data_IF_971481184629
#
_entry.id   IF_971481184629
#
_cell.length_a   1.000
_cell.length_b   1.000
_cell.length_c   1.000
_cell.angle_alpha   90.00
_cell.angle_beta   90.00
_cell.angle_gamma   90.00
#
_symmetry.space_group_name_H-M   'P 1'
#
loop_
_entity.id
_entity.type
_entity.pdbx_description
1 polymer ?
#
# COMPACT_ATOMS: atom_id res chain seq x y z
N UNK A 1 18.09 34.37 -21.65
CA UNK A 1 17.27 32.78 -21.79
C UNK A 1 16.64 32.56 -20.63
N UNK A 2 15.33 33.08 -21.48
CA UNK A 2 14.43 32.66 -20.51
C UNK A 2 13.93 31.65 -20.56
N UNK A 3 13.91 30.48 -18.97
CA UNK A 3 13.28 29.06 -19.03
C UNK A 3 11.73 29.20 -18.50
N UNK A 4 11.19 29.02 -19.66
CA UNK A 4 9.47 27.75 -19.73
C UNK A 4 9.37 27.96 -18.99
N UNK A 5 8.70 28.19 -18.09
CA UNK A 5 8.38 27.13 -16.58
C UNK A 5 6.48 26.41 -17.36
N UNK A 6 6.45 25.11 -17.97
CA UNK A 6 5.46 24.85 -18.25
C UNK A 6 4.78 24.53 -17.21
N UNK A 7 3.23 25.28 -17.00
CA UNK A 7 2.26 25.17 -15.93
C UNK A 7 1.52 24.13 -16.72
N UNK A 8 1.53 22.50 -15.89
CA UNK A 8 0.65 21.48 -16.29
C UNK A 8 -1.02 21.78 -15.89
N UNK A 9 -1.78 22.06 -16.88
CA UNK A 9 -2.67 22.77 -16.83
C UNK A 9 -3.78 21.55 -15.91
N UNK A 10 -4.06 21.46 -14.93
CA UNK A 10 -4.94 20.64 -14.22
C UNK A 10 -6.33 20.82 -14.83
N UNK A 11 -7.01 19.96 -15.56
CA UNK A 11 -8.37 20.13 -16.14
C UNK A 11 -8.99 20.15 -14.75
N UNK A 12 -9.87 21.46 -14.83
CA UNK A 12 -11.53 21.48 -14.28
C UNK A 12 -11.76 20.01 -13.94
N UNK A 13 -12.10 19.05 -12.32
CA UNK A 13 -13.14 18.35 -11.82
C UNK A 13 -14.87 18.88 -11.79
N UNK A 14 -15.26 18.38 -12.65
CA UNK A 14 -16.53 18.81 -12.59
C UNK A 14 -16.72 18.05 -11.26
N UNK A 15 -17.63 18.86 -10.48
CA UNK A 15 -17.72 18.47 -9.17
C UNK A 15 -19.07 17.50 -9.10
N UNK A 16 -19.11 16.02 -8.48
CA UNK A 16 -20.53 14.88 -8.47
C UNK A 16 -20.45 15.59 -6.70
N UNK A 17 -21.31 15.99 -6.62
CA UNK A 17 -21.82 16.17 -5.16
C UNK A 17 -22.27 14.79 -5.05
N UNK A 18 -21.81 13.98 -4.46
CA UNK A 18 -22.57 12.79 -3.36
C UNK A 18 -23.09 13.32 -2.26
N UNK A 19 -24.46 13.39 -2.67
CA UNK A 19 -24.88 12.73 -1.74
C UNK A 19 -25.47 11.80 -1.14
N UNK A 20 -25.02 11.38 0.19
CA UNK A 20 -25.13 10.15 0.76
C UNK A 20 -26.92 9.82 1.26
N UNK A 21 -27.58 9.53 0.86
CA UNK A 21 -29.43 9.56 0.98
C UNK A 21 -28.75 7.76 1.73
N UNK A 22 -29.42 7.53 3.00
CA UNK A 22 -29.46 6.38 3.68
C UNK A 22 -30.84 6.18 3.16
N UNK A 23 -31.45 4.22 2.80
CA UNK A 23 -32.38 4.30 2.43
C UNK A 23 -32.52 2.89 2.57
N UNK A 24 -33.18 2.32 3.46
CA UNK A 24 -33.98 0.92 3.73
C UNK A 24 -34.35 -0.12 2.77
N UNK A 25 -33.53 -1.44 3.16
CA UNK A 25 -34.06 -2.48 3.16
C UNK A 25 -35.48 -2.65 2.21
N UNK A 26 -35.49 -3.83 0.99
CA UNK A 26 -36.25 -4.34 0.46
C UNK A 26 -36.36 -5.89 -0.04
N UNK A 27 -36.10 -6.84 0.29
CA UNK A 27 -36.11 -8.13 0.17
C UNK A 27 -37.12 -8.28 -0.87
N UNK A 28 -36.95 -9.15 -2.24
CA UNK A 28 -38.25 -10.09 -3.08
C UNK A 28 -37.46 -10.53 -3.99
N UNK A 29 -37.43 -12.58 -2.75
CA UNK A 29 -37.36 -13.90 -3.85
C UNK A 29 -38.71 -13.66 -4.92
N UNK A 30 -37.45 -14.41 -6.19
CA UNK A 30 -38.09 -14.63 -7.53
C UNK A 30 -37.99 -15.97 -8.00
N UNK A 31 -37.53 -16.96 -8.21
CA UNK A 31 -37.65 -18.58 -7.82
C UNK A 31 -37.83 -19.08 -10.01
N UNK A 32 -37.31 -18.93 -10.85
CA UNK A 32 -37.25 -19.43 -11.97
C UNK A 32 -36.50 -20.54 -12.64
N UNK A 33 -37.34 -21.67 -12.68
CA UNK A 33 -36.21 -22.70 -13.29
C UNK A 33 -36.57 -23.38 -14.26
N UNK A 34 -35.59 -23.68 -15.21
CA UNK A 34 -35.62 -23.91 -16.57
C UNK A 34 -34.18 -24.63 -17.35
N UNK A 35 -34.65 -26.25 -17.40
CA UNK A 35 -33.46 -27.04 -17.65
C UNK A 35 -33.33 -27.31 -19.25
N UNK A 36 -32.03 -27.80 -19.46
CA UNK A 36 -31.96 -28.61 -20.39
C UNK A 36 -30.81 -28.82 -21.71
N UNK A 37 -30.59 -29.91 -21.58
CA UNK A 37 -29.86 -30.38 -23.12
C UNK A 37 -27.96 -30.51 -23.28
N UNK A 38 -27.44 -31.46 -22.85
CA UNK A 38 -26.97 -32.69 -23.60
C UNK A 38 -25.67 -32.14 -24.79
N UNK A 39 -24.85 -32.83 -25.51
CA UNK A 39 -24.53 -33.74 -25.81
C UNK A 39 -23.17 -33.76 -26.70
N UNK A 40 -21.97 -34.42 -26.56
CA UNK A 40 -21.43 -35.30 -27.72
C UNK A 40 -20.61 -34.38 -28.05
N UNK A 41 -19.44 -34.61 -28.49
CA UNK A 41 -18.62 -35.96 -28.32
C UNK A 41 -17.18 -35.93 -29.31
N UNK A 42 -16.24 -36.52 -28.63
CA UNK A 42 -14.96 -37.19 -29.38
C UNK A 42 -14.42 -36.60 -29.87
N UNK A 43 -12.71 -36.99 -29.73
CA UNK A 43 -12.05 -37.60 -30.70
C UNK A 43 -10.43 -37.39 -30.19
N UNK A 44 -9.64 -38.36 -29.74
CA UNK A 44 -8.32 -38.26 -29.80
C UNK A 44 -7.66 -38.69 -31.06
N UNK A 45 -6.70 -37.70 -31.25
CA UNK A 45 -5.70 -38.59 -31.72
C UNK A 45 -4.12 -38.16 -31.56
N UNK A 46 -3.36 -39.01 -31.30
CA UNK A 46 -1.98 -39.74 -30.81
C UNK A 46 -0.71 -39.25 -31.29
N UNK A 47 0.40 -38.99 -30.40
CA UNK A 47 1.65 -38.80 -30.87
C UNK A 47 2.35 -37.54 -31.64
N UNK A 48 3.12 -37.08 -30.88
CA UNK A 48 4.40 -37.75 -31.25
C UNK A 48 5.62 -37.39 -30.39
N UNK A 49 6.53 -38.06 -29.71
CA UNK A 49 8.17 -38.12 -29.09
C UNK A 49 8.85 -37.42 -29.38
N UNK A 50 9.16 -36.78 -28.36
CA UNK A 50 10.76 -36.95 -28.54
C UNK A 50 12.05 -35.29 -28.89
N UNK A 51 11.97 -34.89 -27.31
CA UNK A 51 13.82 -34.38 -27.56
C UNK A 51 13.67 -34.31 -26.12
N UNK A 52 14.97 -34.81 -25.49
CA UNK A 52 15.45 -34.81 -23.98
C UNK A 52 16.10 -33.69 -24.14
N UNK A 53 15.70 -32.99 -23.74
CA UNK A 53 17.21 -31.53 -23.36
C UNK A 53 17.71 -31.69 -21.88
N UNK A 54 19.40 -31.93 -22.37
CA UNK A 54 19.69 -31.59 -20.93
C UNK A 54 19.38 -31.39 -20.44
N UNK A 55 19.37 -31.18 -18.79
CA UNK A 55 19.30 -30.92 -17.71
C UNK A 55 21.37 -29.77 -17.42
N UNK A 56 21.41 -28.47 -17.77
CA UNK A 56 22.66 -28.26 -17.39
C UNK A 56 22.55 -27.75 -16.20
N UNK A 57 23.16 -28.41 -15.24
CA UNK A 57 23.35 -27.88 -13.74
C UNK A 57 24.37 -26.56 -13.86
N UNK A 58 23.28 -25.85 -13.08
CA UNK A 58 24.30 -24.40 -12.54
C UNK A 58 25.57 -24.16 -12.47
N UNK A 59 26.55 -23.41 -12.42
CA UNK A 59 27.66 -23.93 -12.10
C UNK A 59 27.89 -23.59 -10.64
N UNK A 60 28.46 -24.41 -9.91
CA UNK A 60 28.70 -24.65 -8.35
C UNK A 60 29.50 -23.48 -7.58
N UNK A 61 29.39 -22.35 -8.66
CA UNK A 61 30.23 -20.51 -8.09
C UNK A 61 29.58 -19.68 -8.33
N UNK A 62 28.02 -19.82 -8.56
CA UNK A 62 27.24 -18.36 -8.50
C UNK A 62 27.40 -17.53 -7.36
N UNK A 63 28.06 -16.43 -7.31
CA UNK A 63 27.23 -15.98 -5.89
C UNK A 63 26.03 -15.65 -5.56
N UNK A 64 25.92 -15.83 -4.54
CA UNK A 64 24.42 -16.35 -3.20
C UNK A 64 23.50 -15.14 -3.74
N UNK A 65 24.07 -14.08 -4.58
CA UNK A 65 23.18 -13.04 -4.90
C UNK A 65 23.08 -12.60 -6.04
N UNK A 66 23.51 -13.57 -6.97
CA UNK A 66 23.23 -13.31 -8.50
C UNK A 66 21.50 -12.25 -9.01
N UNK A 67 21.80 -10.98 -9.13
CA UNK A 67 20.51 -10.05 -9.75
C UNK A 67 19.91 -10.94 -11.00
N UNK A 68 18.96 -11.79 -10.55
CA UNK A 68 17.97 -12.04 -11.85
C UNK A 68 16.64 -11.13 -12.77
N UNK A 69 17.52 -10.35 -13.86
CA UNK A 69 16.55 -9.73 -14.80
C UNK A 69 15.45 -10.26 -15.08
N UNK A 70 14.63 -9.47 -15.10
CA UNK A 70 13.34 -9.73 -15.60
C UNK A 70 12.45 -9.34 -17.03
N UNK A 71 11.93 -10.24 -17.89
CA UNK A 71 11.24 -9.43 -19.00
C UNK A 71 12.69 -8.57 -19.87
N UNK A 72 12.70 -7.22 -20.26
CA UNK A 72 13.54 -6.11 -20.81
C UNK A 72 14.44 -5.78 -19.82
N UNK A 73 14.43 -6.26 -18.78
CA UNK A 73 15.70 -5.77 -17.63
C UNK A 73 15.00 -4.98 -16.89
N UNK A 74 13.47 -4.33 -17.00
CA UNK A 74 13.68 -3.02 -16.49
C UNK A 74 12.98 -3.64 -14.57
N UNK A 75 12.59 -4.78 -14.32
CA UNK A 75 12.03 -5.49 -13.07
C UNK A 75 13.63 -6.56 -13.08
N UNK A 76 13.87 -6.75 -12.00
CA UNK A 76 14.66 -8.08 -11.83
C UNK A 76 14.52 -8.81 -9.95
N UNK A 77 14.48 -10.01 -9.78
CA UNK A 77 14.37 -10.61 -8.59
C UNK A 77 16.07 -10.17 -8.00
N UNK A 78 15.90 -9.53 -6.62
CA UNK A 78 17.10 -9.43 -5.89
C UNK A 78 17.18 -10.08 -4.70
N UNK A 79 16.00 -10.73 -4.74
CA UNK A 79 16.05 -11.53 -3.18
C UNK A 79 14.68 -11.14 -2.30
N UNK A 80 14.54 -11.20 -1.15
CA UNK A 80 13.54 -11.41 -0.08
C UNK A 80 14.04 -9.52 0.12
N UNK A 81 12.53 -8.75 -0.02
CA UNK A 81 13.04 -7.16 0.46
C UNK A 81 13.78 -7.06 1.61
N UNK A 82 14.66 -6.20 1.68
CA UNK A 82 15.17 -5.57 3.10
C UNK A 82 14.33 -4.74 4.03
N UNK A 83 14.65 -4.85 5.39
CA UNK A 83 13.86 -4.23 6.47
C UNK A 83 12.90 -4.03 6.27
N UNK A 84 12.00 -4.97 6.16
CA UNK A 84 10.99 -6.01 6.47
C UNK A 84 10.75 -6.96 8.37
N UNK A 85 9.92 -5.93 8.92
CA UNK A 85 9.26 -6.39 10.25
C UNK A 85 9.42 -8.11 10.47
N UNK A 86 9.83 -9.12 11.37
CA UNK A 86 9.12 -10.03 11.62
C UNK A 86 7.78 -9.91 11.82
N UNK A 87 7.27 -11.38 11.34
CA UNK A 87 5.56 -11.37 11.51
C UNK A 87 5.46 -11.60 12.66
N UNK A 88 4.78 -11.25 13.50
CA UNK A 88 4.67 -11.66 14.65
C UNK A 88 3.06 -12.32 15.25
N UNK A 89 2.63 -13.49 15.99
CA UNK A 89 1.42 -13.84 15.74
C UNK A 89 1.46 -13.64 17.60
N UNK A 90 0.03 -13.12 18.11
CA UNK A 90 -0.75 -12.71 19.17
C UNK A 90 -0.20 -13.78 20.09
N UNK A 91 0.20 -13.99 21.39
CA UNK A 91 0.20 -14.14 21.87
C UNK A 91 -1.38 -15.01 22.77
N UNK A 92 -1.90 -15.96 23.55
CA UNK A 92 -3.13 -16.03 24.00
C UNK A 92 -3.19 -14.51 25.13
N UNK A 93 -4.30 -13.83 24.91
CA UNK A 93 -4.05 -12.63 26.00
C UNK A 93 -3.37 -11.47 25.64
N UNK A 94 -2.82 -11.48 24.93
CA UNK A 94 -1.97 -9.93 24.18
C UNK A 94 -2.86 -8.83 23.93
N UNK A 95 -2.34 -8.18 24.20
CA UNK A 95 -3.11 -6.77 22.95
C UNK A 95 -2.43 -6.37 22.08
N UNK A 96 -3.16 -6.88 20.65
CA UNK A 96 -2.68 -6.11 19.66
C UNK A 96 -2.35 -5.08 19.57
N UNK A 97 -1.34 -4.83 18.91
CA UNK A 97 -0.57 -3.62 18.48
C UNK A 97 -1.51 -2.53 18.16
N UNK A 98 -1.07 -1.26 18.21
CA UNK A 98 -1.71 -0.27 17.17
C UNK A 98 -1.39 -0.62 15.92
N UNK A 99 -2.51 -0.86 14.69
CA UNK A 99 -1.46 -0.35 13.39
C UNK A 99 -2.01 1.21 12.90
N UNK A 100 -0.62 1.77 12.06
CA UNK A 100 -1.15 3.06 11.62
C UNK A 100 -0.76 2.85 10.17
N UNK A 101 -1.38 2.60 8.87
CA UNK A 101 -1.05 3.02 7.56
C UNK A 101 -1.19 4.04 6.78
N UNK A 102 0.21 4.63 6.53
CA UNK A 102 0.16 5.96 5.34
C UNK A 102 0.30 5.17 4.47
N UNK A 103 -1.08 5.35 3.29
CA UNK A 103 -0.32 5.49 2.10
C UNK A 103 -0.77 6.33 1.26
N UNK A 104 -0.08 6.67 -0.20
CA UNK A 104 0.14 8.07 -1.51
C UNK A 104 -0.48 7.49 -2.61
N UNK A 105 -1.81 7.97 -2.70
CA UNK A 105 -2.21 8.05 -4.43
C UNK A 105 -1.69 8.14 -5.23
N UNK A 106 -1.19 7.60 -6.69
CA UNK A 106 -0.51 8.64 -7.19
C UNK A 106 0.81 8.56 -7.41
N UNK A 107 1.63 7.73 -6.41
CA UNK A 107 3.09 7.63 -6.39
C UNK A 107 4.05 8.16 -7.18
N UNK A 108 4.59 9.53 -7.90
CA UNK A 108 5.52 9.53 -8.62
C UNK A 108 6.10 10.91 -8.19
N UNK A 109 7.69 10.65 -8.39
CA UNK A 109 8.43 11.91 -7.79
C UNK A 109 8.40 13.18 -8.78
N UNK A 110 8.43 14.46 -8.55
CA UNK A 110 8.13 15.50 -9.29
C UNK A 110 9.45 16.86 -8.52
N UNK A 111 9.34 18.18 -9.14
CA UNK A 111 9.97 19.03 -8.73
C UNK A 111 9.78 19.52 -7.07
N UNK A 112 8.36 19.17 -6.91
CA UNK A 112 8.19 19.39 -5.32
C UNK A 112 8.93 18.24 -4.27
N UNK A 113 9.67 17.37 -4.49
CA UNK A 113 10.70 16.39 -4.26
C UNK A 113 9.53 15.98 -2.94
N UNK A 114 8.52 15.80 -3.08
CA UNK A 114 7.56 15.01 -2.23
C UNK A 114 7.33 13.51 -1.48
N UNK A 115 7.51 12.93 -2.78
CA UNK A 115 8.16 11.18 -2.57
C UNK A 115 9.51 11.38 -1.78
N UNK A 116 10.47 11.63 -2.14
CA UNK A 116 11.77 11.71 -1.28
C UNK A 116 11.24 12.26 -0.04
N UNK A 117 10.71 13.40 0.06
CA UNK A 117 10.45 13.72 1.14
C UNK A 117 10.23 13.05 2.43
N UNK A 118 9.11 12.59 1.67
CA UNK A 118 8.21 11.37 2.65
C UNK A 118 8.85 10.07 2.87
N UNK A 119 9.71 9.51 1.86
CA UNK A 119 10.27 8.08 2.36
C UNK A 119 11.56 8.97 3.26
N UNK A 120 11.63 9.78 3.05
CA UNK A 120 12.88 10.57 4.14
C UNK A 120 12.41 10.33 5.99
N UNK A 121 11.28 10.49 5.83
CA UNK A 121 10.27 10.63 7.00
C UNK A 121 9.92 9.55 7.76
N UNK A 122 9.60 8.64 6.72
CA UNK A 122 9.44 7.28 7.07
C UNK A 122 10.37 6.51 7.54
N UNK A 123 11.81 6.74 6.77
CA UNK A 123 13.00 6.77 7.65
C UNK A 123 13.23 7.02 8.45
N UNK A 124 12.92 8.54 8.99
CA UNK A 124 13.51 8.63 10.59
C UNK A 124 12.70 8.42 11.67
N UNK A 125 11.51 7.73 10.89
CA UNK A 125 10.18 7.44 12.55
C UNK A 125 10.18 5.95 12.14
N UNK A 126 10.98 5.57 11.36
CA UNK A 126 10.96 3.70 11.34
C UNK A 126 9.72 3.12 10.82
N UNK A 127 8.78 4.04 10.11
CA UNK A 127 7.56 3.99 9.39
C UNK A 127 7.74 3.19 8.31
N UNK A 128 7.02 2.09 7.52
CA UNK A 128 6.68 1.92 6.81
C UNK A 128 5.39 2.18 5.65
N UNK A 129 5.61 2.82 4.34
CA UNK A 129 4.19 3.00 3.82
C UNK A 129 3.90 2.44 2.71
N UNK A 130 2.95 2.56 2.18
CA UNK A 130 2.23 1.84 0.99
C UNK A 130 2.32 3.21 -0.38
N UNK A 131 2.77 2.96 -1.10
CA UNK A 131 3.10 4.18 -2.38
C UNK A 131 2.50 3.38 -3.70
N UNK A 132 1.29 3.76 -3.92
CA UNK A 132 -0.03 3.21 -4.90
C UNK A 132 0.65 3.81 -6.71
N UNK A 133 1.57 3.76 -7.17
CA UNK A 133 2.28 3.99 -8.29
C UNK A 133 0.71 3.71 -9.14
N UNK A 134 1.21 4.96 -10.05
CA UNK A 134 0.35 5.19 -11.14
C UNK A 134 1.15 4.80 -12.08
N UNK A 135 0.84 3.97 -13.23
CA UNK A 135 1.37 3.12 -14.26
C UNK A 135 2.17 4.32 -15.50
N UNK A 136 1.16 5.64 -15.78
CA UNK A 136 0.96 6.04 -16.66
C UNK A 136 2.67 7.14 -16.21
N UNK A 137 2.85 7.15 -15.07
CA UNK A 137 4.31 8.21 -14.88
C UNK A 137 5.63 7.32 -15.15
N UNK A 138 5.39 5.61 -15.32
CA UNK A 138 6.50 4.86 -15.91
C UNK A 138 6.25 5.40 -17.36
N UNK A 139 5.58 5.95 -18.22
CA UNK A 139 5.27 5.76 -19.51
C UNK A 139 5.44 7.22 -19.93
N UNK A 140 6.76 7.20 -21.46
CA UNK A 140 7.12 8.84 -21.90
C UNK A 140 5.90 9.73 -22.38
N UNK A 141 5.81 10.90 -22.51
CA UNK A 141 4.33 11.42 -23.35
C UNK A 141 4.29 11.08 -25.03
N UNK A 142 5.94 10.92 -25.17
CA UNK A 142 5.39 10.43 -26.80
C UNK A 142 5.28 9.07 -27.36
N UNK A 143 4.96 8.13 -25.91
CA UNK A 143 4.46 6.66 -26.24
C UNK A 143 3.12 6.71 -25.53
N UNK A 144 2.33 7.85 -25.61
CA UNK A 144 0.91 7.92 -24.58
C UNK A 144 0.12 6.76 -25.41
N UNK A 145 0.15 6.84 -26.63
CA UNK A 145 -0.76 5.99 -27.18
C UNK A 145 -0.60 3.99 -26.75
N UNK A 146 0.40 3.84 -26.05
CA UNK A 146 0.66 2.55 -25.55
C UNK A 146 -0.58 2.24 -24.93
N UNK A 147 -1.06 3.57 -24.14
CA UNK A 147 -1.98 3.15 -22.89
C UNK A 147 -3.42 3.25 -23.75
N UNK A 148 -3.99 2.10 -23.89
CA UNK A 148 -5.66 1.73 -23.80
C UNK A 148 -6.55 1.57 -22.95
N UNK A 149 -6.93 2.78 -22.38
CA UNK A 149 -8.18 3.00 -21.04
C UNK A 149 -8.93 2.58 -21.79
N UNK A 150 -10.46 1.57 -20.62
CA UNK A 150 -11.04 1.14 -20.95
C UNK A 150 -12.03 2.62 -21.44
N UNK A 151 -13.15 2.36 -22.22
CA UNK A 151 -14.08 3.51 -22.06
C UNK A 151 -13.57 4.79 -23.20
N UNK A 152 -11.81 4.79 -23.09
CA UNK A 152 -11.37 6.08 -23.66
C UNK A 152 -10.77 5.73 -24.73
N UNK A 153 -10.37 6.77 -25.52
CA UNK A 153 -9.41 6.78 -26.79
C UNK A 153 -7.97 6.42 -26.02
N UNK A 154 -7.02 5.79 -26.91
CA UNK A 154 -6.00 5.42 -26.58
C UNK A 154 -5.10 6.86 -26.40
N UNK A 155 -4.35 6.58 -25.43
CA UNK A 155 -3.25 8.15 -25.07
C UNK A 155 -4.01 8.69 -24.09
N UNK A 156 -5.12 8.63 -23.63
CA UNK A 156 -6.12 9.41 -22.90
C UNK A 156 -5.69 9.04 -21.33
N UNK A 157 -5.77 10.29 -20.57
CA UNK A 157 -4.91 10.31 -18.69
C UNK A 157 -5.26 11.44 -18.23
N UNK A 158 -6.10 11.75 -17.33
CA UNK A 158 -6.95 12.90 -16.62
C UNK A 158 -5.46 12.92 -15.78
N UNK A 159 -4.54 12.38 -15.04
CA UNK A 159 -3.10 12.33 -14.63
C UNK A 159 -1.99 12.98 -15.40
N UNK A 160 -2.17 12.83 -16.58
CA UNK A 160 -0.98 13.06 -17.78
C UNK A 160 0.06 11.92 -17.55
N UNK A 161 1.03 12.05 -18.23
CA UNK A 161 2.42 11.56 -18.44
C UNK A 161 3.55 12.04 -17.94
N UNK A 162 4.60 11.32 -18.22
CA UNK A 162 6.29 12.33 -17.29
C UNK A 162 6.61 12.07 -18.42
N UNK A 163 7.68 12.98 -18.43
CA UNK A 163 8.93 12.97 -19.51
C UNK A 163 9.53 12.16 -18.70
N UNK A 164 11.04 12.05 -19.60
CA UNK A 164 12.15 11.31 -19.36
C UNK A 164 12.96 11.17 -17.83
N UNK A 165 12.83 13.08 -17.63
CA UNK A 165 12.89 12.90 -16.24
C UNK A 165 12.68 12.38 -15.20
N UNK A 166 11.11 12.80 -15.10
CA UNK A 166 9.76 12.67 -14.06
C UNK A 166 10.36 11.25 -13.64
N UNK A 167 10.47 10.42 -14.96
CA UNK A 167 10.43 8.80 -15.13
C UNK A 167 11.59 8.60 -14.67
N UNK A 168 13.08 9.19 -14.68
CA UNK A 168 13.66 8.74 -13.99
C UNK A 168 14.12 8.80 -12.51
N UNK A 169 13.20 10.31 -11.89
CA UNK A 169 13.38 9.91 -10.71
C UNK A 169 12.51 9.23 -9.85
N UNK A 170 11.01 9.33 -10.49
CA UNK A 170 10.18 8.37 -9.95
C UNK A 170 10.90 6.89 -9.57
N UNK A 171 11.58 6.26 -10.83
CA UNK A 171 12.01 4.86 -10.71
C UNK A 171 13.62 5.08 -9.74
N UNK A 172 13.93 5.99 -9.40
CA UNK A 172 15.02 6.56 -7.95
C UNK A 172 14.28 6.18 -6.94
N UNK A 173 12.97 7.07 -6.92
CA UNK A 173 12.58 6.73 -5.72
C UNK A 173 11.91 5.73 -5.15
N UNK A 174 10.62 5.03 -6.41
CA UNK A 174 10.12 3.62 -6.12
C UNK A 174 11.54 2.65 -5.60
N UNK A 175 12.64 2.39 -6.70
CA UNK A 175 13.63 1.62 -5.90
C UNK A 175 14.13 1.65 -4.63
N UNK A 176 14.40 3.09 -4.32
CA UNK A 176 14.78 3.62 -3.07
C UNK A 176 13.78 3.23 -1.54
N UNK A 177 12.40 3.52 -2.10
CA UNK A 177 11.34 2.90 -1.25
C UNK A 177 11.49 1.78 -1.02
N UNK A 178 11.78 0.91 -1.99
CA UNK A 178 11.45 -0.58 -2.16
C UNK A 178 12.78 -1.15 -1.13
N UNK A 179 13.71 -0.92 -1.44
CA UNK A 179 14.90 -0.96 -0.67
C UNK A 179 14.87 -0.56 1.11
N UNK A 180 14.12 0.55 1.40
CA UNK A 180 13.48 1.18 3.11
C UNK A 180 12.36 0.33 3.73
N UNK A 181 11.69 -1.07 2.88
CA UNK A 181 10.84 -2.03 3.32
C UNK A 181 9.66 -1.25 3.01
N UNK A 182 9.32 -0.35 2.35
CA UNK A 182 8.04 0.28 1.75
C UNK A 182 7.58 -0.53 1.10
N UNK A 183 6.11 -0.41 0.76
CA UNK A 183 5.29 -1.33 -0.37
C UNK A 183 5.20 -0.29 -1.81
N UNK A 184 5.27 -1.04 -2.69
CA UNK A 184 4.62 -0.31 -4.11
C UNK A 184 3.49 -1.27 -4.27
N UNK A 185 2.55 -0.77 -4.04
CA UNK A 185 1.19 -1.09 -4.78
C UNK A 185 0.84 -0.58 -5.94
N UNK A 186 -0.78 -0.28 -6.23
CA UNK A 186 -1.13 0.61 -7.68
C UNK A 186 -2.06 1.39 -7.76
N UNK A 187 -2.43 2.79 -8.36
CA UNK A 187 -3.54 3.58 -7.92
C UNK A 187 -3.86 3.36 -9.73
N UNK A 188 -3.45 2.20 -10.69
CA UNK A 188 -3.79 2.02 -11.96
C UNK A 188 -3.11 2.79 -12.81
N UNK A 189 -3.85 3.48 -13.98
CA UNK A 189 -3.45 4.55 -14.72
C UNK A 189 -3.95 5.87 -14.98
N UNK A 190 -4.82 5.56 -15.61
CA UNK A 190 -5.11 7.12 -16.34
C UNK A 190 -6.25 8.41 -15.31
N UNK A 191 -6.50 7.53 -14.42
CA UNK A 191 -7.67 7.94 -12.88
C UNK A 191 -8.48 8.84 -13.89
N UNK A 192 -9.79 7.86 -14.07
CA UNK A 192 -10.89 8.70 -14.81
C UNK A 192 -11.98 8.35 -13.64
N UNK A 193 -12.28 9.66 -13.61
CA UNK A 193 -13.75 9.42 -12.50
C UNK A 193 -15.11 9.54 -12.84
N UNK A 194 -15.97 9.54 -12.25
CA UNK A 194 -17.36 10.08 -12.81
C UNK A 194 -18.30 8.61 -13.45
N UNK A 195 -19.47 9.49 -14.06
CA UNK A 195 -20.31 8.44 -14.95
C UNK A 195 -20.15 8.77 -16.61
N UNK A 196 -18.85 9.10 -17.03
CA UNK A 196 -18.86 9.55 -18.16
C UNK A 196 -17.31 8.60 -18.79
N UNK A 197 -17.40 7.22 -18.15
CA UNK A 197 -16.07 6.55 -18.73
C UNK A 197 -15.34 6.59 -17.92
N UNK A 198 -15.80 6.84 -16.43
CA UNK A 198 -15.06 6.80 -15.27
C UNK A 198 -14.96 4.78 -14.75
N UNK A 199 -13.81 4.98 -13.90
CA UNK A 199 -13.47 3.48 -13.49
C UNK A 199 -14.85 2.57 -12.42
N UNK A 200 -15.53 3.70 -11.94
CA UNK A 200 -16.83 3.28 -11.64
C UNK A 200 -17.78 2.33 -12.22
N UNK A 201 -17.64 2.51 -13.66
CA UNK A 201 -18.57 1.96 -14.79
C UNK A 201 -17.82 1.04 -15.54
N UNK A 202 -16.73 0.43 -15.06
CA UNK A 202 -16.02 -0.41 -15.52
C UNK A 202 -16.26 -1.93 -15.40
N UNK A 203 -16.24 -2.78 -16.13
CA UNK A 203 -16.54 -3.97 -15.87
C UNK A 203 -15.59 -4.86 -15.64
N UNK A 204 -15.55 -5.88 -14.87
CA UNK A 204 -14.36 -6.77 -14.87
C UNK A 204 -13.14 -7.35 -15.44
N UNK A 205 -13.57 -7.42 -16.49
CA UNK A 205 -12.52 -7.65 -18.03
C UNK A 205 -12.06 -6.58 -18.45
N UNK A 206 -12.48 -5.06 -18.35
CA UNK A 206 -11.96 -3.86 -18.17
C UNK A 206 -10.81 -3.45 -16.99
N UNK A 207 -11.31 -3.79 -15.65
CA UNK A 207 -10.20 -3.62 -14.90
C UNK A 207 -9.28 -4.59 -14.99
N UNK A 208 -9.13 -6.03 -15.35
CA UNK A 208 -8.46 -6.81 -15.68
C UNK A 208 -7.32 -6.12 -16.79
N UNK A 209 -8.13 -5.48 -17.73
CA UNK A 209 -7.04 -4.96 -18.97
C UNK A 209 -6.08 -3.72 -18.17
N UNK A 210 -6.61 -3.33 -17.27
CA UNK A 210 -5.92 -1.75 -16.77
C UNK A 210 -4.94 -2.15 -15.69
N UNK A 211 -5.22 -3.15 -14.61
CA UNK A 211 -4.26 -3.44 -14.21
C UNK A 211 -3.24 -4.66 -15.04
N UNK A 212 -3.11 -5.32 -16.24
CA UNK A 212 -1.74 -5.75 -16.96
C UNK A 212 -1.52 -4.63 -17.69
N UNK A 213 -2.39 -3.34 -17.79
CA UNK A 213 -1.17 -2.44 -18.39
C UNK A 213 -0.50 -1.79 -17.18
N UNK A 214 -1.26 -1.57 -16.39
CA UNK A 214 -0.48 -0.84 -14.95
C UNK A 214 0.88 -2.12 -14.98
N UNK A 215 0.90 -2.84 -14.42
CA UNK A 215 2.23 -3.59 -14.91
C UNK A 215 3.04 -3.44 -15.86
N UNK A 216 2.37 -3.56 -16.94
CA UNK A 216 3.51 -3.65 -18.68
C UNK A 216 4.23 -2.63 -18.19
N UNK A 217 3.73 -1.38 -17.78
CA UNK A 217 4.64 -0.02 -17.84
C UNK A 217 5.43 0.01 -17.21
N UNK A 218 5.48 -0.92 -15.56
CA UNK A 218 6.10 -0.77 -14.91
C UNK A 218 7.51 -1.90 -15.29
N UNK A 219 7.02 -3.41 -15.53
CA UNK A 219 7.86 -4.37 -16.74
C UNK A 219 8.58 -3.72 -17.75
N UNK A 220 7.87 -2.68 -18.38
CA UNK A 220 8.84 -2.58 -19.48
C UNK A 220 9.08 -0.98 -19.55
N UNK A 221 9.62 -0.45 -18.89
CA UNK A 221 10.03 0.79 -19.10
C UNK A 221 11.58 1.52 -19.31
N UNK A 222 12.11 0.19 -19.64
CA UNK A 222 13.23 0.10 -19.97
C UNK A 222 13.10 0.20 -21.89
N UNK A 223 12.00 -0.35 -22.03
CA UNK A 223 11.74 -0.30 -23.67
C UNK A 223 11.06 0.88 -23.92
N UNK A 224 10.02 1.37 -22.95
CA UNK A 224 9.44 2.39 -23.58
C UNK A 224 10.15 3.75 -23.52
N UNK A 225 11.37 3.98 -22.37
CA UNK A 225 12.12 5.22 -22.33
C UNK A 225 13.55 4.40 -22.62
N UNK A 226 14.01 4.45 -23.89
CA UNK A 226 15.25 3.71 -24.32
C UNK A 226 16.52 4.99 -23.66
N UNK A 227 15.97 5.87 -23.83
CA UNK A 227 17.21 6.84 -23.17
C UNK A 227 17.49 6.34 -21.57
N UNK A 228 16.84 5.90 -20.46
CA UNK A 228 17.05 5.28 -19.34
C UNK A 228 17.51 3.76 -19.34
N UNK A 229 17.49 3.06 -20.50
CA UNK A 229 18.37 1.85 -20.90
C UNK A 229 19.17 1.56 -19.59
N UNK A 230 20.67 2.60 -19.61
CA UNK A 230 21.19 2.46 -18.58
C UNK A 230 21.16 2.14 -17.39
N UNK A 231 20.17 2.85 -16.76
CA UNK A 231 19.75 2.60 -15.31
C UNK A 231 19.16 1.01 -14.29
N UNK A 232 19.48 1.05 -13.78
CA UNK A 232 19.51 0.05 -12.47
C UNK A 232 18.22 -0.38 -12.70
N UNK A 233 17.57 -1.94 -13.19
CA UNK A 233 16.37 -2.47 -12.41
C UNK A 233 15.52 -1.84 -11.13
N UNK A 234 14.16 -1.76 -11.61
CA UNK A 234 13.46 -1.95 -10.18
C UNK A 234 14.11 -3.65 -9.59
N UNK A 235 14.31 -3.43 -7.63
CA UNK A 235 14.62 -4.47 -7.42
C UNK A 235 13.66 -5.67 -7.30
N UNK A 236 12.61 -5.38 -8.17
CA UNK A 236 11.95 -6.57 -7.72
C UNK A 236 11.23 -7.25 -8.87
N UNK A 237 10.11 -8.74 -8.54
CA UNK A 237 9.31 -9.08 -9.58
C UNK A 237 8.03 -8.45 -9.44
N UNK A 238 7.61 -7.56 -10.15
CA UNK A 238 6.48 -6.81 -9.66
C UNK A 238 4.67 -7.26 -9.57
N UNK A 239 5.15 -8.82 -10.63
CA UNK A 239 3.98 -9.97 -10.87
C UNK A 239 3.23 -9.98 -9.10
N UNK A 240 4.58 -9.87 -8.83
CA UNK A 240 4.83 -10.76 -6.81
C UNK A 240 4.97 -9.85 -6.32
N UNK A 241 5.33 -8.48 -6.64
CA UNK A 241 5.56 -7.05 -5.44
C UNK A 241 3.90 -6.61 -5.35
N UNK A 242 3.47 -6.77 -6.37
CA UNK A 242 1.67 -5.60 -6.52
C UNK A 242 0.93 -6.82 -6.08
N UNK A 243 0.47 -6.23 -4.53
CA UNK A 243 -0.03 -7.35 -4.09
C UNK A 243 -1.39 -6.78 -3.39
N UNK A 244 -2.06 -5.10 -4.10
CA UNK A 244 -3.12 -4.69 -3.65
C UNK A 244 -2.93 -3.22 -4.26
N UNK A 245 -4.34 -2.89 -4.16
CA UNK A 245 -4.32 -0.94 -4.70
C UNK A 245 -5.34 -0.32 -4.02
N UNK A 246 -5.71 1.11 -4.80
CA UNK A 246 -6.44 1.87 -4.29
C UNK A 246 -7.21 2.51 -5.82
N UNK A 247 -8.92 2.52 -6.09
CA UNK A 247 -9.10 2.32 -7.01
C UNK A 247 -8.81 4.36 -6.90
N UNK A 248 -8.60 5.28 -8.13
CA UNK A 248 -9.13 6.42 -8.19
C UNK A 248 -10.07 6.62 -8.03
N UNK A 249 -11.00 7.60 -7.16
CA UNK A 249 -11.95 8.30 -6.76
C UNK A 249 -12.37 7.29 -5.64
N UNK A 250 -11.78 6.02 -5.47
CA UNK A 250 -12.91 5.11 -4.80
C UNK A 250 -14.07 4.27 -5.30
N UNK A 251 -14.04 4.72 -6.38
CA UNK A 251 -15.06 4.24 -7.64
C UNK A 251 -14.69 2.69 -8.12
N UNK A 252 -15.37 1.77 -8.70
CA UNK A 252 -15.47 0.99 -9.27
C UNK A 252 -15.29 -0.77 -8.33
N UNK A 253 -14.98 -0.60 -6.79
CA UNK A 253 -14.76 -1.26 -5.99
C UNK A 253 -14.88 -2.63 -6.27
N UNK A 254 -15.65 -2.80 -6.25
CA UNK A 254 -16.68 -4.41 -6.53
C UNK A 254 -15.93 -5.38 -7.78
N UNK A 255 -16.36 -5.00 -8.88
CA UNK A 255 -15.90 -4.98 -10.02
C UNK A 255 -14.12 -5.19 -10.23
N UNK A 256 -13.50 -4.29 -9.82
CA UNK A 256 -11.84 -4.03 -9.61
C UNK A 256 -11.63 -5.47 -8.39
N UNK A 257 -12.02 -5.46 -7.44
CA UNK A 257 -11.66 -6.59 -6.41
C UNK A 257 -12.35 -7.96 -7.30
N UNK A 258 -13.19 -8.03 -7.70
CA UNK A 258 -13.24 -9.23 -8.55
C UNK A 258 -12.54 -10.08 -9.89
N UNK A 259 -11.52 -8.52 -10.26
CA UNK A 259 -10.30 -8.77 -11.44
C UNK A 259 -9.34 -9.34 -10.38
N UNK A 260 -8.95 -8.67 -9.31
CA UNK A 260 -8.11 -8.07 -8.94
C UNK A 260 -7.61 -9.87 -8.19
N UNK A 261 -8.31 -10.12 -7.25
CA UNK A 261 -8.23 -11.57 -6.59
C UNK A 261 -8.14 -12.99 -7.74
N UNK A 262 -7.81 -12.88 -9.21
CA UNK A 262 -7.80 -13.52 -10.21
C UNK A 262 -6.55 -13.21 -10.45
N UNK A 263 -5.82 -11.91 -10.11
CA UNK A 263 -4.52 -11.52 -10.69
C UNK A 263 -3.55 -11.25 -9.46
N UNK A 264 -3.74 -12.26 -8.16
CA UNK A 264 -2.91 -12.28 -6.94
C UNK A 264 -3.21 -11.15 -6.00
N UNK A 265 -4.15 -10.29 -5.99
CA UNK A 265 -4.17 -9.48 -5.52
C UNK A 265 -4.88 -9.68 -3.69
N UNK A 266 -4.23 -9.48 -2.51
CA UNK A 266 -4.25 -10.04 -1.58
C UNK A 266 -5.29 -8.92 -0.61
N UNK A 267 -5.39 -7.46 -0.67
CA UNK A 267 -5.82 -6.21 -0.43
C UNK A 267 -6.50 -5.25 -0.96
N UNK A 268 -7.83 -4.84 -1.08
CA UNK A 268 -8.08 -3.36 -1.35
C UNK A 268 -8.34 -2.31 -0.11
N UNK A 269 -8.01 -1.46 -0.90
CA UNK A 269 -8.14 -0.04 0.23
C UNK A 269 -9.14 1.14 -0.50
N UNK A 270 -10.38 1.05 -1.52
CA UNK A 270 -11.27 1.46 -2.44
C UNK A 270 -12.37 1.87 -1.77
N UNK A 271 -12.31 1.23 -0.52
CA UNK A 271 -13.27 1.69 0.14
C UNK A 271 -13.40 2.60 1.03
N UNK A 272 -14.52 3.21 1.53
CA UNK A 272 -15.19 4.14 2.60
C UNK A 272 -16.00 3.36 4.40
N UNK A 273 -15.21 3.18 5.02
CA UNK A 273 -15.65 2.58 6.20
C UNK A 273 -15.22 3.34 7.62
N UNK A 274 -15.51 2.69 8.61
CA UNK A 274 -15.41 2.84 9.66
C UNK A 274 -14.01 2.19 10.34
N UNK A 275 -13.54 2.97 11.55
CA UNK A 275 -12.21 2.38 12.00
C UNK A 275 -12.74 1.08 13.15
N UNK A 276 -12.11 -0.07 12.37
CA UNK A 276 -13.14 -1.41 12.86
C UNK A 276 -11.91 -1.88 12.12
N UNK A 277 -11.64 -3.69 13.05
CA UNK A 277 -11.14 -4.54 12.26
C UNK A 277 -11.38 -5.04 10.86
N UNK A 278 -9.88 -4.73 10.09
CA UNK A 278 -10.57 -5.45 8.43
C UNK A 278 -10.75 -6.80 8.31
N UNK A 279 -11.90 -7.33 7.21
CA UNK A 279 -12.49 -8.28 6.95
C UNK A 279 -12.29 -8.69 5.58
N UNK A 280 -12.15 -10.67 5.63
CA UNK A 280 -12.14 -10.77 4.06
C UNK A 280 -12.99 -11.01 3.58
N UNK A 281 -13.13 -10.27 2.23
CA UNK A 281 -14.49 -10.22 1.14
C UNK A 281 -14.05 -10.88 0.32
N UNK A 282 -14.30 -12.02 -0.59
CA UNK A 282 -13.98 -13.03 -1.74
C UNK A 282 -12.64 -13.54 -1.61
N UNK A 283 -12.11 -13.61 -0.62
CA UNK A 283 -10.70 -13.89 -0.33
C UNK A 283 -9.51 -12.69 -0.08
N UNK A 284 -9.90 -11.43 -0.93
CA UNK A 284 -9.32 -9.98 -0.34
C UNK A 284 -9.56 -9.56 0.94
N UNK A 285 -8.72 -8.99 1.27
CA UNK A 285 -9.38 -7.77 2.93
C UNK A 285 -9.59 -6.41 2.32
N UNK A 286 -10.62 -6.28 3.24
CA UNK A 286 -11.14 -5.32 2.74
C UNK A 286 -10.67 -4.06 4.10
N UNK A 287 -9.52 -3.07 3.06
CA UNK A 287 -9.33 -2.18 4.23
C UNK A 287 -9.67 -0.72 3.86
N UNK A 288 -10.62 -0.35 3.59
CA UNK A 288 -10.94 1.18 3.56
C UNK A 288 -10.52 2.26 4.00
N UNK A 289 -10.49 3.63 3.45
CA UNK A 289 -10.38 4.60 4.81
C UNK A 289 -11.71 4.48 5.54
N UNK A 290 -11.17 5.49 6.43
CA UNK A 290 -11.90 6.03 7.32
C UNK A 290 -12.23 7.16 7.92
N UNK A 291 -14.22 7.07 8.33
CA UNK A 291 -14.16 7.99 8.94
C UNK A 291 -13.52 8.36 10.42
N UNK A 292 -13.02 9.70 10.16
CA UNK A 292 -12.31 10.40 11.66
C UNK A 292 -13.04 12.12 12.10
N UNK A 293 -12.74 12.29 13.12
CA UNK A 293 -12.96 13.52 13.40
C UNK A 293 -12.58 14.19 12.38
N UNK A 294 -13.76 15.54 12.38
CA UNK A 294 -12.82 16.97 11.92
C UNK A 294 -13.41 17.83 13.07
N UNK A 295 -12.44 18.47 13.43
CA UNK A 295 -12.03 19.46 14.61
C UNK A 295 -12.84 20.79 14.81
N UNK A 296 -13.87 20.78 15.53
CA UNK A 296 -14.99 22.35 15.39
C UNK A 296 -16.23 21.60 14.24
N UNK A 297 -16.31 20.63 14.11
CA UNK A 297 -17.13 20.15 12.87
C UNK A 297 -18.37 19.19 13.72
N UNK A 298 -19.40 18.72 13.57
CA UNK A 298 -20.74 18.12 13.79
C UNK A 298 -20.36 16.68 13.05
N UNK A 299 -19.49 16.54 11.83
CA UNK A 299 -19.34 15.64 11.52
C UNK A 299 -17.80 15.18 11.52
N UNK A 300 -17.98 13.70 10.76
CA UNK A 300 -16.68 12.95 10.56
C UNK A 300 -16.40 13.12 9.31
N UNK A 301 -15.09 13.35 8.52
CA UNK A 301 -14.53 13.29 7.40
C UNK A 301 -13.45 12.23 6.96
N UNK A 302 -13.32 12.00 5.70
CA UNK A 302 -12.42 10.47 5.59
C UNK A 302 -11.11 10.99 5.48
N UNK A 303 -10.39 9.75 6.06
CA UNK A 303 -8.96 10.00 7.04
C UNK A 303 -7.99 9.96 5.64
N UNK A 304 -8.31 11.07 4.21
CA UNK A 304 -7.43 11.69 3.23
C UNK A 304 -7.37 12.96 3.18
N UNK A 305 -5.98 13.24 2.81
CA UNK A 305 -5.70 14.51 2.87
C UNK A 305 -6.94 15.48 1.84
N UNK A 306 -6.92 15.11 0.67
CA UNK A 306 -8.28 15.30 -0.33
C UNK A 306 -9.56 16.21 0.27
N UNK A 307 -10.01 14.79 1.04
CA UNK A 307 -11.30 15.33 2.05
C UNK A 307 -11.17 16.09 2.88
N UNK A 308 -9.78 16.67 4.17
CA UNK A 308 -9.95 17.81 4.47
C UNK A 308 -9.86 18.55 3.63
N UNK A 309 -9.40 19.05 2.65
CA UNK A 309 -9.16 20.13 1.39
C UNK A 309 -10.78 20.62 0.92
N UNK A 310 -11.53 19.08 0.80
CA UNK A 310 -13.01 19.48 0.21
C UNK A 310 -13.78 20.33 1.54
N UNK A 311 -13.54 20.00 2.63
CA UNK A 311 -14.12 20.29 3.80
C UNK A 311 -14.06 21.89 4.29
N UNK A 312 -12.94 22.27 3.87
CA UNK A 312 -12.21 23.32 4.30
C UNK A 312 -11.63 24.44 3.18
N UNK A 313 -11.95 23.98 2.48
CA UNK A 313 -11.60 25.12 1.22
C UNK A 313 -12.40 24.90 0.02
N UNK A 314 -13.46 23.87 -0.04
CA UNK A 314 -14.22 23.92 -0.71
C UNK A 314 -13.73 23.16 -2.31
N UNK A 315 -12.68 22.39 -2.14
CA UNK A 315 -11.72 22.00 -3.48
C UNK A 315 -11.58 22.93 -3.76
N UNK A 316 -10.71 24.19 -3.47
CA UNK A 316 -9.96 25.41 -3.56
C UNK A 316 -8.42 24.81 -3.53
N UNK A 317 -7.67 24.39 -4.36
CA UNK A 317 -5.82 24.02 -4.26
C UNK A 317 -5.36 25.30 -3.35
N UNK A 318 -5.61 26.52 -3.91
CA UNK A 318 -4.87 27.51 -3.27
C UNK A 318 -5.59 28.54 -2.35
N UNK A 319 -6.43 28.06 -1.23
CA UNK A 319 -7.42 28.90 -0.74
C UNK A 319 -6.89 30.50 0.39
N UNK A 320 -7.75 30.80 1.16
CA UNK A 320 -6.67 32.29 1.81
C UNK A 320 -5.73 31.35 3.00
N UNK A 321 -4.84 32.21 2.59
CA UNK A 321 -3.47 31.78 2.97
C UNK A 321 -3.31 32.32 4.89
N UNK A 322 -4.70 32.89 5.32
CA UNK A 322 -4.40 32.83 6.29
C UNK A 322 -4.97 31.84 7.18
N UNK A 323 -5.98 31.03 6.01
CA UNK A 323 -6.64 29.76 7.07
C UNK A 323 -5.90 28.16 6.96
N UNK A 324 -4.60 29.09 6.59
CA UNK A 324 -3.68 27.27 6.33
C UNK A 324 -3.31 26.86 7.41
N UNK A 325 -2.95 27.50 8.13
CA UNK A 325 -2.45 26.49 9.34
C UNK A 325 -3.41 26.09 10.59
N UNK A 326 -4.62 26.78 10.17
CA UNK A 326 -5.93 26.09 10.84
C UNK A 326 -6.16 25.00 10.55
N UNK A 327 -6.15 24.93 8.86
CA UNK A 327 -6.85 24.02 8.49
C UNK A 327 -5.41 22.59 8.19
N UNK A 328 -4.60 23.17 8.65
CA UNK A 328 -3.27 22.35 8.86
C UNK A 328 -3.75 21.36 10.18
N UNK A 329 -3.64 22.18 11.32
CA UNK A 329 -4.14 21.87 12.38
C UNK A 329 -4.88 21.26 12.83
N UNK A 330 -6.65 21.41 11.90
CA UNK A 330 -7.63 20.71 12.22
C UNK A 330 -7.46 19.41 11.68
N UNK A 331 -6.87 19.38 10.52
CA UNK A 331 -6.39 18.08 10.15
C UNK A 331 -5.60 16.76 11.14
N UNK A 332 -4.74 17.01 11.46
CA UNK A 332 -3.37 17.06 12.35
C UNK A 332 -4.43 16.31 13.84
N UNK A 333 -5.07 17.26 13.82
CA UNK A 333 -6.06 17.20 15.03
C UNK A 333 -6.62 15.87 15.49
N UNK A 334 -7.20 15.81 13.99
CA UNK A 334 -8.63 14.80 13.73
C UNK A 334 -7.93 13.48 13.22
N UNK A 335 -6.73 13.69 12.79
CA UNK A 335 -5.61 11.91 12.67
C UNK A 335 -5.52 11.88 14.09
N UNK A 336 -5.12 12.47 15.07
CA UNK A 336 -4.46 12.15 15.70
C UNK A 336 -6.07 11.84 17.28
N UNK A 337 -6.99 12.34 17.08
CA UNK A 337 -8.05 12.08 17.34
C UNK A 337 -8.80 10.45 16.90
N UNK A 338 -8.90 10.29 16.01
CA UNK A 338 -8.65 9.32 15.32
C UNK A 338 -7.91 8.01 16.32
N UNK A 339 -6.27 8.38 15.68
CA UNK A 339 -5.70 7.71 16.70
C UNK A 339 -5.80 7.37 17.90
N UNK A 340 -6.00 8.05 19.00
CA UNK A 340 -6.43 8.22 20.20
C UNK A 340 -7.52 7.22 20.15
N UNK A 341 -8.23 6.91 19.31
CA UNK A 341 -9.90 6.84 20.08
C UNK A 341 -9.55 5.05 20.03
N UNK A 342 -8.85 4.43 19.03
CA UNK A 342 -8.58 2.91 18.47
C UNK A 342 -7.12 2.95 19.36
N UNK A 343 -6.34 3.35 19.70
CA UNK A 343 -5.27 3.25 20.38
C UNK A 343 -5.74 3.06 21.86
N UNK A 344 -6.42 3.78 22.59
CA UNK A 344 -7.07 3.76 23.50
C UNK A 344 -7.97 2.22 23.94
N UNK A 345 -9.19 2.17 22.33
CA UNK A 345 -9.84 1.39 22.30
C UNK A 345 -9.92 0.14 21.58
N UNK A 346 -10.37 -0.16 20.50
CA UNK A 346 -10.74 -1.45 19.71
C UNK A 346 -9.06 -2.22 19.14
N UNK A 347 -8.12 -1.03 19.10
CA UNK A 347 -6.85 -1.30 18.59
C UNK A 347 -6.91 -1.81 16.87
N UNK A 348 -8.10 -1.38 16.33
CA UNK A 348 -8.38 -1.39 14.89
C UNK A 348 -7.28 -0.53 13.96
N UNK A 349 -7.21 -1.24 13.05
CA UNK A 349 -5.63 -0.35 12.51
C UNK A 349 -6.21 1.59 11.81
N UNK A 350 -5.63 2.27 11.80
CA UNK A 350 -6.11 3.61 11.87
C UNK A 350 -5.45 3.78 10.30
N UNK A 351 -6.18 4.12 9.03
CA UNK A 351 -5.48 3.98 7.85
C UNK A 351 -5.94 5.71 7.18
N UNK A 352 -4.49 6.13 6.08
CA UNK A 352 -4.64 7.03 5.93
C UNK A 352 -3.95 7.40 5.26
N UNK A 353 -5.36 8.42 4.08
CA UNK A 353 -4.21 7.81 2.36
C UNK A 353 -4.06 9.74 2.13
N UNK A 354 -3.37 9.50 0.85
CA UNK A 354 -2.78 11.31 1.08
C UNK A 354 -2.25 11.30 -0.56
N UNK A 355 -1.70 12.23 -1.08
CA UNK A 355 -1.46 13.01 -2.11
C UNK A 355 0.11 13.75 -2.18
N UNK A 356 0.56 13.46 -2.94
CA UNK A 356 1.83 14.58 -2.85
C UNK A 356 1.98 16.04 -3.70
N UNK A 357 0.95 16.26 -2.71
CA UNK A 357 0.52 17.69 -3.35
C UNK A 357 0.38 18.86 -2.00
N UNK A 358 0.94 20.33 -3.08
CA UNK A 358 1.36 21.11 -2.02
C UNK A 358 -0.04 22.27 -1.91
N UNK A 359 -1.23 21.36 -1.40
CA UNK A 359 -2.01 22.08 -1.42
C UNK A 359 -2.60 23.05 -0.54
N UNK A 360 -3.06 24.47 -0.40
CA UNK A 360 -2.97 25.03 0.53
C UNK A 360 -2.15 25.44 1.28
N UNK A 361 -0.70 25.57 0.33
CA UNK A 361 0.51 26.16 1.12
C UNK A 361 1.58 24.64 1.50
N UNK A 362 0.99 23.74 1.13
CA UNK A 362 1.94 22.32 1.87
C UNK A 362 1.42 22.41 3.22
N UNK A 363 0.09 22.74 3.81
CA UNK A 363 -0.69 22.71 5.30
C UNK A 363 -0.96 21.24 5.60
N UNK A 364 -1.36 20.50 4.61
CA UNK A 364 -1.73 19.18 4.76
C UNK A 364 -0.50 17.60 4.84
N UNK A 365 0.31 18.33 3.75
CA UNK A 365 1.89 17.22 3.79
C UNK A 365 2.50 18.01 5.20
N UNK A 366 2.30 19.50 5.74
CA UNK A 366 2.81 19.62 7.14
C UNK A 366 2.11 18.79 8.37
N UNK A 367 0.71 18.44 8.27
CA UNK A 367 0.14 17.78 9.45
C UNK A 367 0.00 16.29 8.91
N UNK A 368 0.50 15.81 8.03
CA UNK A 368 0.78 14.64 7.82
C UNK A 368 1.76 14.02 8.75
N UNK A 369 3.32 14.81 8.06
CA UNK A 369 4.60 15.17 9.06
C UNK A 369 4.65 14.89 10.57
N UNK A 370 3.42 15.60 10.55
CA UNK A 370 3.41 15.87 12.24
C UNK A 370 2.30 15.03 13.13
N UNK A 371 1.56 14.15 12.41
CA UNK A 371 0.80 13.45 12.66
C UNK A 371 1.63 11.67 12.53
N UNK A 372 2.62 11.36 11.75
CA UNK A 372 3.41 10.16 12.01
C UNK A 372 4.32 10.56 13.14
N UNK A 373 5.43 11.84 12.99
CA UNK A 373 6.18 12.15 14.20
C UNK A 373 5.39 11.89 15.64
N UNK A 374 4.32 11.99 15.81
CA UNK A 374 3.12 11.98 17.34
C UNK A 374 3.06 10.42 17.26
N UNK A 375 2.58 9.64 16.24
CA UNK A 375 1.82 8.19 16.41
C UNK A 375 3.02 7.18 16.04
N UNK A 376 4.04 7.21 15.28
CA UNK A 376 5.05 6.33 15.34
C UNK A 376 6.26 5.84 16.09
N UNK A 377 6.33 7.26 17.07
CA UNK A 377 6.98 6.92 18.19
C UNK A 377 6.45 6.46 19.72
N UNK A 378 5.25 6.31 19.51
CA UNK A 378 4.44 5.77 20.68
C UNK A 378 4.34 4.50 20.95
N UNK A 379 4.68 3.75 22.26
CA UNK A 379 4.40 2.65 22.68
C UNK A 379 3.50 1.59 22.12
N UNK A 380 3.85 0.41 21.43
CA UNK A 380 2.78 -0.51 21.10
C UNK A 380 2.23 0.23 19.77
N UNK A 381 3.07 0.85 19.48
CA UNK A 381 2.54 1.08 17.65
C UNK A 381 2.93 0.77 16.92
N UNK A 382 2.88 0.27 15.39
CA UNK A 382 3.40 -0.06 14.22
C UNK A 382 2.68 0.56 12.87
N UNK A 383 3.93 1.65 12.57
CA UNK A 383 3.26 2.58 11.25
C UNK A 383 3.68 1.18 10.28
N UNK A 384 3.19 0.95 9.31
CA UNK A 384 3.34 -0.36 8.58
C UNK A 384 2.72 -0.07 7.18
N UNK A 385 3.20 -0.64 5.95
CA UNK A 385 2.64 -0.88 4.91
C UNK A 385 1.58 -1.96 5.01
N UNK A 386 0.37 -1.51 4.22
CA UNK A 386 -0.64 -2.66 3.74
C UNK A 386 -0.17 -4.05 3.92
N UNK A 387 0.92 -4.26 2.38
CA UNK A 387 1.65 -5.48 2.89
C UNK A 387 2.06 -6.25 4.32
N UNK A 388 2.60 -5.00 5.07
CA UNK A 388 3.05 -5.59 6.50
C UNK A 388 1.60 -5.93 7.51
N UNK A 389 0.69 -4.95 7.23
CA UNK A 389 -0.87 -5.27 8.13
C UNK A 389 -1.13 -6.49 7.58
N UNK A 390 -1.58 -6.89 6.17
CA UNK A 390 -2.02 -7.71 5.79
C UNK A 390 -1.26 -9.34 5.82
N UNK A 391 0.38 -9.32 6.29
CA UNK A 391 0.97 -10.26 6.49
C UNK A 391 0.71 -10.57 7.78
N UNK A 392 0.77 -9.47 9.18
CA UNK A 392 0.24 -9.98 10.35
C UNK A 392 -1.06 -10.63 10.27
N UNK A 393 -2.12 -10.31 9.45
CA UNK A 393 -3.62 -10.36 9.73
C UNK A 393 -3.31 -11.46 9.21
N UNK A 394 -2.65 -12.16 8.13
CA UNK A 394 -2.49 -13.53 7.55
C UNK A 394 -1.87 -14.55 8.44
N UNK A 395 -1.37 -14.15 9.39
CA UNK A 395 -0.74 -15.20 10.70
C UNK A 395 -1.62 -15.26 11.57
N UNK A 396 -2.36 -14.19 11.91
CA UNK A 396 -3.10 -14.57 13.23
C UNK A 396 -3.84 -15.84 13.14
N UNK A 397 -4.50 -16.09 14.56
CA UNK A 397 -5.59 -17.57 14.65
C UNK A 397 -7.19 -16.59 13.52
N UNK A 398 -7.94 -17.60 13.56
CA UNK A 398 -8.94 -17.22 13.11
C UNK A 398 -9.80 -16.35 13.85
N UNK A 399 -10.17 -17.40 14.78
CA UNK A 399 -10.80 -16.83 16.17
C UNK A 399 -10.63 -15.87 16.64
N UNK A 400 -9.20 -15.31 16.64
CA UNK A 400 -8.38 -14.09 17.45
C UNK A 400 -9.16 -12.80 16.37
N UNK A 401 -9.12 -13.49 15.49
CA UNK A 401 -9.30 -12.31 14.70
C UNK A 401 -11.15 -11.96 14.07
N UNK A 402 -11.84 -13.12 14.21
CA UNK A 402 -13.28 -12.42 15.06
C UNK A 402 -13.80 -12.82 16.01
N UNK A 403 -12.57 -12.73 16.92
CA UNK A 403 -13.05 -11.90 18.15
C UNK A 403 -12.95 -10.05 18.05
N UNK A 404 -11.63 -9.78 17.41
CA UNK A 404 -11.02 -8.44 17.06
C UNK A 404 -12.28 -7.84 16.07
N UNK A 405 -13.15 -8.20 15.34
CA UNK A 405 -13.79 -7.89 14.24
C UNK A 405 -15.73 -7.73 15.67
N UNK A 406 -15.45 -8.10 16.43
CA UNK A 406 -16.52 -7.77 17.16
C UNK A 406 -16.57 -6.59 17.82
N UNK A 407 -15.67 -5.87 17.86
CA UNK A 407 -15.02 -4.72 18.24
C UNK A 407 -16.15 -3.41 17.82
N UNK A 408 -16.76 -2.41 18.13
CA UNK A 408 -16.65 -1.23 17.65
C UNK A 408 -16.03 0.13 17.11
N UNK A 409 -16.31 1.17 16.62
CA UNK A 409 -15.40 2.29 16.97
C UNK A 409 -15.07 2.53 18.33
N UNK A 410 -13.98 2.51 18.34
CA UNK A 410 -13.16 2.44 19.78
C UNK A 410 -13.61 2.18 21.06
N UNK A 411 -14.37 1.16 20.67
CA UNK A 411 -14.85 0.31 21.84
C UNK A 411 -13.84 -0.88 22.43
N UNK A 412 -13.46 -0.55 23.40
CA UNK A 412 -12.68 -1.40 24.23
C UNK A 412 -12.61 -2.56 25.01
N UNK A 413 -12.27 -3.92 25.23
CA UNK A 413 -12.91 -4.86 25.44
C UNK A 413 -13.31 -4.51 27.25
N UNK A 414 -14.68 -5.24 27.16
CA UNK A 414 -15.26 -4.70 28.75
C UNK A 414 -14.32 -5.47 29.56
N UNK A 415 -13.71 -6.85 29.69
CA UNK A 415 -13.02 -7.81 30.47
C UNK A 415 -11.02 -7.19 30.46
N UNK A 416 -10.91 -6.16 29.47
CA UNK A 416 -9.54 -6.02 29.15
C UNK A 416 -9.03 -7.37 28.25
N UNK A 417 -8.06 -6.75 27.35
CA UNK A 417 -7.38 -7.92 26.81
C UNK A 417 -6.88 -9.14 26.80
N UNK A 418 -6.54 -9.33 28.37
CA UNK A 418 -6.10 -10.84 28.56
C UNK A 418 -7.17 -11.72 28.91
N UNK A 419 -8.21 -11.03 29.07
CA UNK A 419 -9.40 -12.12 28.97
C UNK A 419 -10.27 -12.41 28.58
N UNK A 420 -10.05 -11.54 27.13
CA UNK A 420 -11.17 -11.20 26.24
C UNK A 420 -10.38 -12.00 24.80
N UNK A 421 -9.12 -12.15 24.76
CA UNK A 421 -8.29 -12.77 23.93
C UNK A 421 -7.48 -14.15 24.93
N UNK A 422 -7.37 -14.15 26.24
CA UNK A 422 -6.70 -15.58 26.89
C UNK A 422 -7.73 -16.57 26.70
N UNK A 423 -8.71 -16.83 26.41
CA UNK A 423 -9.70 -17.95 26.38
C UNK A 423 -9.93 -18.31 25.12
N UNK A 424 -8.40 -19.21 24.74
CA UNK A 424 -8.31 -19.76 23.50
C UNK A 424 -8.22 -21.28 23.97
N UNK A 425 -9.52 -22.37 23.79
CA UNK A 425 -9.25 -23.65 24.13
C UNK A 425 -8.44 -23.88 22.89
N UNK A 426 -7.30 -24.71 23.63
CA UNK A 426 -6.62 -25.87 22.56
C UNK A 426 -5.12 -24.79 22.00
N UNK A 427 -4.79 -23.74 22.64
CA UNK A 427 -3.42 -23.01 22.39
C UNK A 427 -2.39 -23.87 23.77
N UNK A 428 -1.88 -24.81 23.04
CA UNK A 428 -0.55 -25.15 23.90
C UNK A 428 0.49 -24.10 24.48
N UNK A 429 0.40 -23.88 25.64
CA UNK A 429 1.66 -22.43 25.99
C UNK A 429 2.95 -23.33 25.12
N UNK A 430 3.65 -22.24 24.41
CA UNK A 430 4.97 -22.47 24.25
C UNK A 430 5.63 -22.86 25.35
N UNK A 431 6.27 -23.84 25.46
CA UNK A 431 6.85 -24.45 26.73
C UNK A 431 8.08 -23.28 26.68
N UNK A 432 8.34 -22.32 28.18
CA UNK A 432 9.55 -21.55 28.33
C UNK A 432 10.57 -22.36 28.45
N UNK A 433 11.69 -22.15 27.15
CA UNK A 433 12.69 -22.60 27.41
C UNK A 433 13.23 -22.23 28.23
N UNK A 434 14.25 -23.03 29.37
CA UNK A 434 14.63 -22.71 30.61
C UNK A 434 15.45 -21.77 29.96
N UNK A 435 16.01 -20.47 30.69
CA UNK A 435 17.09 -19.71 30.46
C UNK A 435 18.25 -20.76 31.08
N UNK A 436 19.39 -20.80 29.68
CA UNK A 436 20.70 -21.07 29.16
C UNK A 436 21.51 -20.10 31.08
N UNK A 437 21.83 -20.74 31.44
CA UNK A 437 22.98 -20.05 32.41
C UNK A 437 24.13 -19.65 31.54
N UNK A 438 24.35 -18.68 32.35
CA UNK A 438 25.60 -17.45 31.39
C UNK A 438 26.46 -18.56 31.77
N UNK A 439 27.22 -18.33 30.77
CA UNK A 439 28.63 -18.73 29.88
C UNK A 439 29.74 -18.68 31.11
N UNK A 440 30.35 -19.39 31.73
CA UNK A 440 31.87 -19.09 32.82
C UNK A 440 32.34 -18.45 31.82
N UNK A 441 33.02 -17.44 32.29
CA UNK A 441 33.98 -16.43 31.58
C UNK A 441 35.41 -17.09 31.45
N UNK A 442 36.06 -17.49 30.66
CA UNK A 442 37.70 -18.43 30.84
C UNK A 442 38.46 -16.89 31.26
N UNK A 443 39.17 -18.33 32.70
CA UNK A 443 40.16 -17.81 33.28
C UNK A 443 40.81 -16.99 32.64
N UNK A 444 41.41 -15.46 32.76
CA UNK A 444 42.71 -14.96 32.49
C UNK A 444 43.96 -15.79 32.87
N UNK A 445 44.76 -16.32 31.92
CA UNK A 445 46.25 -16.27 31.94
C UNK A 445 47.21 -15.51 32.75
N UNK A 446 47.60 -15.48 33.90
CA UNK A 446 48.64 -14.43 34.42
C UNK A 446 49.62 -14.29 33.13
N UNK A 447 49.75 -13.51 32.61
CA UNK A 447 51.28 -13.30 31.99
C UNK A 447 52.46 -12.22 33.07
N UNK A 448 53.37 -13.27 33.31
CA UNK A 448 54.26 -12.99 34.09
C UNK A 448 55.25 -11.36 33.75
N UNK A 449 55.49 -10.78 34.86
CA UNK A 449 56.05 -9.63 34.77
C UNK A 449 57.66 -9.97 33.81
N UNK A 450 57.99 -8.67 33.05
CA UNK A 450 59.38 -8.98 32.57
C UNK A 450 60.83 -8.71 33.87
N UNK A 451 61.91 -9.69 33.65
CA UNK A 451 62.48 -8.47 35.01
C UNK A 451 63.36 -7.46 34.92
N UNK A 452 63.40 -6.73 35.41
CA UNK A 452 64.50 -5.77 35.68
C UNK A 452 66.28 -6.19 35.51
N UNK A 453 67.11 -5.16 34.51
CA UNK A 453 68.28 -4.97 34.75
C UNK A 453 69.31 -4.55 33.38
N UNK A 454 69.73 -4.22 33.26
CA UNK A 454 70.76 -3.12 33.96
C UNK A 454 71.44 -2.17 32.66
N UNK A 455 72.01 -1.11 33.36
CA UNK A 455 72.76 0.06 32.67
C UNK A 455 74.16 -0.64 31.76
N UNK A 456 74.33 0.38 31.30
CA UNK A 456 75.23 0.21 30.09
C UNK A 456 75.20 1.60 29.11
#
# INVERSE_FOLDING_TARGET
>A
MMAATKRIAMGVMSTALVAVLAGCSGSVSGNGTGAGGSASGGAETDAEKGAHGAKENPPANAPKNAVKLIGDGSTAFTGVQPNMPAVERLAPGEKPPQFVVFSWDGAGEDSQKLFSHFRGVAKKYNAKMTYFLSGVYLLPEEKKDLYNPPQHAPGRSDIGFNDTEGIRDTLAEVRAAWKDGNEIGTHFNGHFCGADGGVGTWSVDEWKSEISQAKAFVKGWKTNTPELKGEAPLPFDYEKELIGARTPCLEGKDNMVAAARTMGFRYDSSGVGNQVWPQKKGGVWDIPLQLVPMPGRAFETLSMDYNFMVNQSGTTTQGDPSQHEYWGNQMRDGLLQAFDRSYKGNRAPLIIGNHFESWNGGTYMRAIEETIANVCTKEGVRCVSFRQLVDWLDAQDPKTLAKLTTLGVGEAPKTGWSSYLGNQPGAAQPEKKPAGKPAEKPAEADAGAPPAGATG
#
